data_IF_338149083660
#
_entry.id   IF_338149083660
#
_cell.length_a   1.000
_cell.length_b   1.000
_cell.length_c   1.000
_cell.angle_alpha   90.00
_cell.angle_beta   90.00
_cell.angle_gamma   90.00
#
_symmetry.space_group_name_H-M   'P 1'
#
loop_
_entity.id
_entity.type
_entity.pdbx_description
1 polymer ?
#
# COMPACT_ATOMS: atom_id res chain seq x y z
N UNK A 1 -14.83 -2.97 15.01
CA UNK A 1 -13.52 -3.60 14.20
C UNK A 1 -12.93 -2.01 14.00
N UNK A 2 -11.72 -2.42 14.38
CA UNK A 2 -10.55 -1.35 13.74
C UNK A 2 -10.04 -2.03 12.70
N UNK A 3 -9.52 -0.86 11.80
CA UNK A 3 -9.39 -0.88 10.70
C UNK A 3 -7.64 -0.91 11.26
N UNK A 4 -6.74 -2.43 10.62
CA UNK A 4 -5.26 -2.29 10.46
C UNK A 4 -4.79 -1.82 9.36
N UNK A 5 -4.34 -0.96 9.65
CA UNK A 5 -3.16 0.19 8.96
C UNK A 5 -2.12 -0.80 8.60
N UNK A 6 -1.66 -0.86 7.37
CA UNK A 6 -0.75 -1.98 6.71
C UNK A 6 0.11 -0.81 6.23
N UNK A 7 1.40 -0.84 6.33
CA UNK A 7 2.48 -0.17 5.42
C UNK A 7 3.42 -0.90 4.98
N UNK A 8 3.82 -0.84 3.44
CA UNK A 8 4.89 -1.28 2.98
C UNK A 8 6.17 -0.73 1.79
N UNK A 9 6.93 -0.81 2.09
CA UNK A 9 8.17 -0.15 0.97
C UNK A 9 7.36 -0.72 -0.29
N UNK A 10 7.57 -0.22 -1.22
CA UNK A 10 7.10 -0.50 -2.51
C UNK A 10 7.51 0.35 -4.16
N UNK A 11 7.72 -0.86 -5.00
CA UNK A 11 8.95 -0.21 -6.18
C UNK A 11 7.33 -0.17 -7.08
N UNK A 12 7.45 0.98 -6.72
CA UNK A 12 6.11 2.33 -7.71
C UNK A 12 6.49 2.25 -8.92
N UNK A 13 8.11 2.75 -9.10
CA UNK A 13 8.55 2.20 -10.63
C UNK A 13 8.21 1.16 -11.40
N UNK A 14 8.64 0.27 -10.67
CA UNK A 14 8.72 -1.09 -11.69
C UNK A 14 6.86 -1.39 -11.89
N UNK A 15 6.24 -1.14 -10.68
CA UNK A 15 4.84 -1.43 -10.73
C UNK A 15 4.15 -0.20 -11.67
N UNK A 16 4.55 0.72 -11.86
CA UNK A 16 3.68 1.83 -13.45
C UNK A 16 4.20 1.74 -14.44
N UNK A 17 5.38 0.82 -14.60
CA UNK A 17 5.59 0.82 -16.23
C UNK A 17 4.83 -0.83 -16.30
N UNK A 18 4.56 -1.60 -15.21
CA UNK A 18 3.86 -3.46 -15.93
C UNK A 18 2.63 -3.44 -15.67
N UNK A 19 2.27 -3.56 -14.23
CA UNK A 19 0.51 -3.90 -13.79
C UNK A 19 -0.06 -2.96 -13.88
N UNK A 20 0.47 -1.43 -13.07
CA UNK A 20 -0.83 -0.49 -13.44
C UNK A 20 -1.46 -0.28 -14.19
N UNK A 21 -0.47 -0.17 -15.75
CA UNK A 21 -1.53 -0.32 -16.79
C UNK A 21 -2.69 -1.12 -17.76
N UNK A 22 -2.12 -2.49 -16.45
CA UNK A 22 -3.19 -3.11 -17.15
C UNK A 22 -4.39 -3.53 -16.04
N UNK A 23 -3.87 -3.13 -14.66
CA UNK A 23 -4.92 -2.77 -13.61
C UNK A 23 -6.07 -1.82 -13.79
N UNK A 24 -5.33 -0.92 -14.12
CA UNK A 24 -6.44 0.00 -14.68
C UNK A 24 -6.98 0.12 -15.99
N UNK A 25 -6.57 -0.64 -16.85
CA UNK A 25 -7.53 -0.63 -18.12
C UNK A 25 -8.19 -2.18 -17.55
N UNK A 26 -8.27 -2.83 -16.85
CA UNK A 26 -8.91 -4.20 -16.03
C UNK A 26 -10.28 -4.01 -15.22
N UNK A 27 -10.06 -2.95 -14.74
CA UNK A 27 -10.90 -2.24 -14.30
C UNK A 27 -12.25 -1.58 -14.51
N UNK A 28 -11.55 -0.63 -15.90
CA UNK A 28 -12.80 -0.05 -16.42
C UNK A 28 -13.60 -1.01 -17.25
N UNK A 29 -13.03 -2.40 -17.45
CA UNK A 29 -13.58 -2.96 -18.44
C UNK A 29 -14.01 -4.37 -18.20
N UNK A 30 -14.08 -4.70 -16.39
CA UNK A 30 -13.99 -5.65 -15.60
C UNK A 30 -13.51 -6.93 -16.35
N UNK A 31 -12.30 -6.67 -17.23
CA UNK A 31 -11.84 -8.14 -17.64
C UNK A 31 -10.62 -8.47 -16.92
N UNK A 32 -10.12 -9.61 -16.13
CA UNK A 32 -9.18 -9.67 -15.26
C UNK A 32 -8.14 -10.76 -16.01
N UNK A 33 -8.18 -11.42 -17.45
CA UNK A 33 -7.36 -12.00 -17.76
C UNK A 33 -6.18 -11.83 -17.97
N UNK A 34 -6.14 -10.48 -18.78
CA UNK A 34 -4.76 -9.67 -18.50
C UNK A 34 -4.17 -10.00 -16.98
N UNK A 35 -5.18 -9.53 -16.44
CA UNK A 35 -4.30 -9.65 -14.83
C UNK A 35 -3.27 -10.89 -14.12
N UNK A 36 -4.55 -11.63 -14.77
CA UNK A 36 -4.47 -13.38 -14.26
C UNK A 36 -2.91 -13.70 -15.04
N UNK A 37 -3.15 -13.68 -16.64
CA UNK A 37 -2.30 -13.82 -17.34
C UNK A 37 -0.60 -13.47 -16.30
N UNK A 38 -0.56 -11.87 -15.99
CA UNK A 38 0.50 -11.33 -15.90
C UNK A 38 0.84 -12.27 -14.64
N UNK A 39 -0.01 -12.57 -13.47
CA UNK A 39 0.29 -13.29 -12.64
C UNK A 39 0.93 -15.10 -13.33
N UNK A 40 0.44 -15.37 -14.14
CA UNK A 40 0.72 -17.03 -14.68
C UNK A 40 2.30 -16.80 -14.71
N UNK A 41 2.33 -15.42 -15.29
CA UNK A 41 3.59 -15.28 -16.03
C UNK A 41 4.96 -14.98 -15.13
N UNK A 42 3.90 -14.29 -14.11
CA UNK A 42 5.38 -14.15 -12.85
C UNK A 42 5.32 -15.02 -11.38
N UNK A 43 4.40 -16.24 -11.85
CA UNK A 43 4.22 -16.82 -10.34
C UNK A 43 5.79 -17.24 -9.45
N UNK A 44 6.36 -17.39 -10.11
CA UNK A 44 8.26 -17.95 -9.53
C UNK A 44 8.25 -16.74 -8.36
N UNK A 45 8.23 -14.74 -8.78
CA UNK A 45 8.61 -14.35 -8.07
C UNK A 45 7.24 -13.87 -7.08
N UNK A 46 6.11 -14.34 -7.22
CA UNK A 46 4.38 -13.78 -6.37
C UNK A 46 4.52 -14.68 -5.56
N UNK A 47 3.80 -14.29 -4.37
CA UNK A 47 3.91 -14.74 -3.15
C UNK A 47 2.00 -14.76 -2.66
N UNK A 48 2.19 -15.67 -1.74
CA UNK A 48 0.42 -14.90 -1.45
C UNK A 48 0.50 -13.68 -0.48
N UNK A 49 -0.68 -13.23 -0.88
CA UNK A 49 -0.88 -11.83 -0.10
C UNK A 49 -0.86 -11.43 1.48
N UNK A 50 -1.44 -12.78 2.03
CA UNK A 50 -1.51 -12.87 2.99
C UNK A 50 -0.88 -13.69 4.22
N UNK A 51 -0.01 -14.76 3.56
CA UNK A 51 0.56 -15.45 3.88
C UNK A 51 2.14 -15.32 3.99
N UNK A 52 2.73 -14.37 2.56
CA UNK A 52 3.89 -14.10 2.23
C UNK A 52 4.23 -15.32 1.71
N UNK A 53 4.22 -16.61 1.84
CA UNK A 53 4.40 -17.74 1.13
C UNK A 53 4.87 -18.05 -0.20
N UNK A 54 5.12 -18.57 -1.47
CA UNK A 54 5.34 -19.12 -2.50
C UNK A 54 3.92 -19.51 -3.17
N UNK A 55 3.31 -18.91 -4.48
CA UNK A 55 2.35 -19.48 -4.71
C UNK A 55 2.74 -20.75 -5.34
N UNK A 56 1.46 -21.49 -5.31
CA UNK A 56 1.64 -23.06 -5.24
C UNK A 56 0.78 -23.23 -6.78
N UNK A 57 0.39 -24.71 -6.91
CA UNK A 57 -0.57 -24.64 -8.41
C UNK A 57 -1.73 -24.29 -8.24
N UNK A 58 -2.62 -24.37 -6.97
CA UNK A 58 -3.29 -24.13 -6.44
C UNK A 58 -4.24 -23.05 -5.89
N UNK A 59 -3.51 -22.22 -6.30
CA UNK A 59 -3.33 -20.47 -5.79
C UNK A 59 -4.73 -19.96 -6.34
N UNK A 60 -4.85 -20.14 -7.29
CA UNK A 60 -6.21 -19.38 -7.65
C UNK A 60 -7.46 -19.64 -6.99
N UNK A 61 -7.09 -20.85 -6.60
CA UNK A 61 -8.38 -21.78 -5.57
C UNK A 61 -8.72 -20.51 -4.55
N UNK A 62 -7.74 -19.64 -3.88
CA UNK A 62 -7.77 -18.84 -2.87
C UNK A 62 -8.58 -17.03 -3.47
N UNK A 63 -8.82 -17.53 -4.72
CA UNK A 63 -10.12 -16.27 -5.51
C UNK A 63 -10.89 -16.57 -5.14
N UNK A 64 -11.49 -16.20 -4.38
CA UNK A 64 -12.93 -16.16 -4.48
C UNK A 64 -14.36 -15.80 -5.16
N UNK A 65 -14.10 -14.56 -4.98
CA UNK A 65 -14.99 -13.72 -5.80
C UNK A 65 -14.63 -13.19 -7.78
N UNK A 66 -13.62 -14.22 -8.13
CA UNK A 66 -12.44 -13.70 -9.49
C UNK A 66 -12.77 -12.44 -10.16
N UNK A 67 -12.78 -11.47 -8.93
CA UNK A 67 -12.44 -10.35 -9.44
C UNK A 67 -11.24 -9.39 -9.74
N UNK A 68 -11.31 -8.49 -10.35
CA UNK A 68 -10.12 -7.71 -10.52
C UNK A 68 -9.23 -7.00 -9.04
N UNK A 69 -9.95 -6.96 -7.94
CA UNK A 69 -9.18 -6.43 -6.59
C UNK A 69 -8.73 -8.08 -6.13
N UNK A 70 -8.90 -9.21 -6.33
CA UNK A 70 -8.29 -10.15 -5.83
C UNK A 70 -7.01 -10.61 -6.79
N UNK A 71 -7.36 -10.63 -7.64
CA UNK A 71 -6.36 -10.88 -8.89
C UNK A 71 -5.23 -9.89 -8.77
N UNK A 72 -5.91 -8.90 -8.63
CA UNK A 72 -4.87 -7.54 -8.28
C UNK A 72 -3.92 -7.43 -7.22
N UNK A 73 -4.38 -8.00 -5.96
CA UNK A 73 -3.63 -8.61 -4.65
C UNK A 73 -2.66 -8.93 -4.78
N UNK A 74 -2.66 -10.85 -5.46
CA UNK A 74 -1.66 -11.26 -5.92
C UNK A 74 -0.63 -10.67 -6.66
N UNK A 75 -1.31 -10.11 -7.91
CA UNK A 75 -0.38 -9.61 -9.05
C UNK A 75 0.36 -8.39 -7.75
N UNK A 76 0.33 -7.48 -7.10
CA UNK A 76 0.93 -6.52 -6.37
C UNK A 76 1.77 -6.97 -5.77
N UNK A 77 1.69 -8.59 -5.12
CA UNK A 77 3.41 -8.73 -4.38
C UNK A 77 4.24 -9.44 -5.10
N UNK A 78 4.61 -8.56 -5.98
CA UNK A 78 5.62 -8.25 -6.88
C UNK A 78 6.39 -7.40 -6.40
N UNK A 79 5.95 -6.12 -6.21
CA UNK A 79 6.54 -5.12 -5.92
C UNK A 79 6.88 -4.56 -4.90
N UNK A 80 6.31 -5.10 -3.35
CA UNK A 80 6.28 -5.67 -2.04
C UNK A 80 6.60 -6.65 -1.13
N UNK A 81 7.20 -6.86 0.02
CA UNK A 81 6.97 -8.12 0.51
C UNK A 81 6.15 -8.05 1.95
N UNK A 82 5.18 -8.52 1.55
CA UNK A 82 3.71 -8.95 2.35
C UNK A 82 3.93 -8.83 4.05
N UNK A 83 5.16 -9.49 4.34
CA UNK A 83 5.34 -10.09 6.31
C UNK A 83 6.40 -8.76 6.44
N UNK A 84 6.66 -7.98 6.14
CA UNK A 84 7.28 -6.53 5.78
C UNK A 84 6.43 -5.16 6.55
N UNK A 85 5.22 -6.13 7.01
CA UNK A 85 4.43 -4.66 7.43
C UNK A 85 5.25 -3.84 8.48
N UNK A 86 4.74 -2.72 8.37
CA UNK A 86 5.23 -1.58 9.06
C UNK A 86 4.19 0.06 9.46
N UNK A 87 2.80 -0.97 9.03
CA UNK A 87 1.78 0.16 9.50
C UNK A 87 1.62 0.07 10.94
N UNK A 88 0.28 1.15 11.45
CA UNK A 88 0.05 1.61 12.77
C UNK A 88 -0.75 0.28 13.34
N UNK A 89 -0.85 -0.40 12.12
CA UNK A 89 -2.30 -1.71 13.41
C UNK A 89 -3.26 -0.38 13.45
N UNK A 90 -3.86 -1.29 14.23
CA UNK A 90 -4.95 -0.47 14.85
C UNK A 90 -4.72 1.11 15.93
N UNK A 91 -3.56 1.11 16.14
CA UNK A 91 -3.26 3.09 16.64
C UNK A 91 -3.32 3.74 15.17
N UNK A 92 -3.27 3.21 14.29
CA UNK A 92 -3.93 4.19 12.79
C UNK A 92 -4.93 5.82 13.34
N UNK A 93 -6.05 4.91 13.63
CA UNK A 93 -6.87 6.32 13.78
C UNK A 93 -6.48 7.40 15.07
N UNK A 94 -5.58 6.62 16.03
CA UNK A 94 -5.31 8.09 17.43
C UNK A 94 -4.03 8.82 16.62
N UNK A 95 -3.01 8.01 15.95
CA UNK A 95 -2.26 9.34 15.44
C UNK A 95 -2.24 10.32 14.02
N UNK A 96 -3.32 9.57 13.18
CA UNK A 96 -4.32 10.54 12.19
C UNK A 96 -5.20 11.81 13.03
N UNK A 97 -5.66 11.30 14.11
CA UNK A 97 -6.75 12.42 14.77
C UNK A 97 -5.62 13.23 15.73
N UNK A 98 -4.56 12.43 16.34
CA UNK A 98 -3.17 13.34 16.89
C UNK A 98 -2.88 14.52 16.18
N UNK A 99 -2.12 14.16 14.84
CA UNK A 99 -1.55 15.02 13.63
C UNK A 99 -2.52 16.15 13.07
N UNK A 100 -3.82 15.42 12.86
CA UNK A 100 -4.96 16.68 12.33
C UNK A 100 -5.19 17.53 13.07
N UNK A 101 -5.36 17.02 14.76
CA UNK A 101 -6.00 18.13 15.59
C UNK A 101 -4.65 19.13 16.21
N UNK A 102 -3.56 18.84 15.18
CA UNK A 102 -2.19 19.82 15.69
C UNK A 102 -1.90 20.58 14.50
N UNK A 103 -2.25 20.14 13.41
CA UNK A 103 -2.28 20.63 12.20
C UNK A 103 -2.81 20.29 11.42
N UNK A 104 -3.69 21.09 10.34
CA UNK A 104 -4.65 21.14 9.11
C UNK A 104 -3.88 20.75 8.08
N UNK A 105 -3.77 19.31 7.98
CA UNK A 105 -2.90 18.79 6.92
C UNK A 105 -4.06 19.09 5.18
N UNK A 106 -3.83 18.85 4.28
CA UNK A 106 -4.22 19.27 2.99
C UNK A 106 -3.80 17.84 2.62
N UNK A 107 -3.79 16.70 3.48
CA UNK A 107 -3.61 15.45 2.69
C UNK A 107 -2.72 14.34 4.23
N UNK A 108 -3.36 13.26 4.44
CA UNK A 108 -2.63 12.70 5.33
C UNK A 108 -1.09 12.14 5.09
N UNK A 109 -0.40 12.13 5.89
CA UNK A 109 1.38 11.88 5.57
C UNK A 109 1.12 10.38 5.49
N UNK A 110 -0.14 9.48 6.61
CA UNK A 110 -0.07 8.05 6.51
C UNK A 110 -0.83 7.61 5.61
N UNK A 111 -1.56 8.09 4.44
CA UNK A 111 -2.03 7.61 3.54
C UNK A 111 -1.41 7.92 2.34
N UNK A 112 -1.82 7.60 1.05
CA UNK A 112 -1.36 7.89 -0.47
C UNK A 112 -2.75 8.47 -1.01
N UNK A 113 -2.31 8.16 -2.37
CA UNK A 113 -3.23 8.53 -3.29
C UNK A 113 -4.26 7.24 -3.88
N UNK A 114 -5.90 7.00 -3.77
CA UNK A 114 -6.13 5.65 -4.61
C UNK A 114 -5.68 5.30 -6.03
N UNK A 115 -5.51 4.16 -6.50
CA UNK A 115 -5.24 3.80 -7.88
C UNK A 115 -7.24 3.69 -8.40
N UNK A 116 -7.05 4.37 -9.36
CA UNK A 116 -8.43 4.43 -10.43
C UNK A 116 -8.42 5.06 -11.48
N UNK A 117 -9.46 4.62 -12.18
CA UNK A 117 -9.36 5.42 -13.63
C UNK A 117 -10.73 5.61 -13.64
N UNK A 118 -11.25 6.57 -13.97
CA UNK A 118 -13.10 7.10 -14.23
C UNK A 118 -14.01 6.95 -12.99
N UNK A 119 -13.17 6.70 -11.92
CA UNK A 119 -14.64 6.36 -10.64
C UNK A 119 -14.55 5.07 -10.40
N UNK A 120 -13.79 4.45 -11.06
CA UNK A 120 -13.43 2.73 -10.46
C UNK A 120 -11.84 2.69 -10.52
N UNK A 121 -11.72 2.38 -8.86
CA UNK A 121 -11.12 2.39 -7.91
C UNK A 121 -10.25 1.03 -7.35
N UNK A 122 -8.95 0.53 -7.64
CA UNK A 122 -8.48 -0.48 -7.16
C UNK A 122 -8.61 -0.75 -5.58
N UNK A 123 -9.49 -1.81 -4.72
CA UNK A 123 -9.58 -1.72 -3.25
C UNK A 123 -9.33 -3.67 -3.14
N UNK A 124 -8.32 -3.86 -2.93
CA UNK A 124 -8.10 -5.38 -3.13
C UNK A 124 -8.80 -5.99 -1.45
N UNK A 125 -8.96 -5.14 -0.42
CA UNK A 125 -9.22 -5.99 0.50
C UNK A 125 -11.03 -4.87 0.99
N UNK A 126 -11.41 -4.24 0.07
CA UNK A 126 -12.69 -3.15 0.37
C UNK A 126 -12.91 -2.63 1.25
N UNK A 127 -11.38 -2.25 1.96
CA UNK A 127 -11.48 -1.16 2.85
C UNK A 127 -10.28 -0.30 2.57
N UNK A 128 -9.69 -0.03 1.11
CA UNK A 128 -8.97 0.81 0.80
C UNK A 128 -7.47 0.79 0.73
N UNK A 129 -7.42 1.16 -0.26
CA UNK A 129 -5.59 0.72 -0.86
C UNK A 129 -5.29 2.51 -1.67
N UNK A 130 -4.14 2.74 -1.10
CA UNK A 130 -3.48 3.76 -1.40
C UNK A 130 -1.87 4.00 -1.74
N UNK A 131 -1.36 4.88 -2.43
CA UNK A 131 0.12 4.31 -2.83
C UNK A 131 0.47 5.73 -2.91
N UNK A 132 1.58 5.89 -2.02
CA UNK A 132 2.60 7.34 -2.09
C UNK A 132 3.83 7.15 -3.03
N UNK A 133 3.94 8.09 -3.92
CA UNK A 133 5.34 8.31 -4.74
C UNK A 133 6.65 9.11 -4.08
N UNK A 134 7.50 8.46 -4.44
CA UNK A 134 8.85 8.80 -3.84
C UNK A 134 9.19 10.38 -3.06
N UNK A 135 8.07 11.52 -4.24
CA UNK A 135 7.72 12.70 -3.45
C UNK A 135 7.16 12.59 -2.56
N UNK A 136 6.25 12.03 -2.89
CA UNK A 136 4.74 11.87 -1.38
C UNK A 136 5.32 11.30 -0.64
N UNK A 137 6.39 10.70 -0.18
CA UNK A 137 7.13 9.91 1.04
C UNK A 137 8.06 10.86 1.40
N UNK A 138 8.58 11.89 0.79
CA UNK A 138 9.33 12.91 1.10
C UNK A 138 8.84 13.81 1.92
N UNK A 139 7.52 14.54 1.02
CA UNK A 139 6.66 15.18 2.08
C UNK A 139 6.02 14.85 3.27
N UNK A 140 5.66 13.57 3.47
CA UNK A 140 4.79 12.75 4.10
C UNK A 140 5.92 12.72 5.40
N UNK A 141 7.36 12.55 5.22
CA UNK A 141 8.27 12.63 6.47
C UNK A 141 8.68 14.12 6.95
N UNK A 142 8.47 14.89 5.66
CA UNK A 142 8.91 16.40 6.31
C UNK A 142 7.66 16.69 7.43
N UNK A 143 6.52 16.38 6.61
CA UNK A 143 5.35 16.70 8.03
C UNK A 143 5.25 16.13 9.43
N UNK A 144 5.56 14.57 9.20
CA UNK A 144 5.50 13.68 10.47
C UNK A 144 6.71 14.45 11.63
N UNK A 145 8.01 14.71 10.79
CA UNK A 145 9.21 15.26 11.98
C UNK A 145 9.02 16.52 12.00
N UNK A 146 7.68 17.59 11.64
CA UNK A 146 7.56 18.77 11.83
C UNK A 146 6.61 18.33 12.96
N UNK A 147 5.61 17.32 12.50
CA UNK A 147 4.46 17.22 14.01
C UNK A 147 5.22 16.64 15.42
N UNK A 148 6.18 15.37 14.81
CA UNK A 148 7.20 15.01 16.11
C UNK A 148 7.99 16.44 17.13
N UNK A 149 8.33 16.84 16.47
CA UNK A 149 9.30 18.27 16.75
C UNK A 149 8.37 19.15 17.56
N UNK A 150 7.19 19.65 16.94
CA UNK A 150 6.05 20.12 18.26
C UNK A 150 5.73 19.79 19.33
N UNK A 151 5.28 18.22 19.43
CA UNK A 151 4.37 17.76 19.93
C UNK A 151 5.39 17.13 21.30
N UNK A 152 7.12 17.31 20.78
CA UNK A 152 7.84 17.11 22.26
C UNK A 152 7.56 15.79 22.84
N UNK A 153 8.08 15.06 21.89
CA UNK A 153 8.68 13.58 22.77
C UNK A 153 7.82 12.69 23.27
N UNK A 154 6.51 12.91 22.90
CA UNK A 154 5.58 12.17 23.44
C UNK A 154 4.56 11.01 22.16
N UNK A 155 5.89 10.74 21.83
CA UNK A 155 5.92 10.10 20.20
C UNK A 155 6.15 8.65 20.92
N UNK A 156 5.23 7.95 20.43
CA UNK A 156 4.83 6.24 21.05
C UNK A 156 5.51 6.00 19.60
N UNK A 157 5.95 4.79 20.60
CA UNK A 157 7.43 3.77 19.58
C UNK A 157 7.02 3.36 18.15
N UNK A 158 5.47 3.26 17.68
CA UNK A 158 5.29 2.80 16.52
C UNK A 158 5.33 4.15 15.32
N UNK A 159 4.86 5.39 15.74
CA UNK A 159 5.60 6.65 15.07
C UNK A 159 6.97 6.45 14.52
N UNK A 160 7.69 6.26 15.67
CA UNK A 160 9.53 6.10 15.07
C UNK A 160 9.57 5.27 14.11
N UNK A 161 9.21 3.97 14.42
CA UNK A 161 8.77 2.78 13.31
C UNK A 161 8.24 3.05 12.40
N UNK A 162 7.29 3.78 12.50
CA UNK A 162 6.78 4.22 10.71
C UNK A 162 7.74 5.38 10.11
N UNK A 163 8.33 6.35 10.88
CA UNK A 163 9.03 7.26 10.17
C UNK A 163 10.52 6.84 9.46
N UNK A 164 10.96 5.38 10.26
CA UNK A 164 12.14 5.18 9.77
C UNK A 164 11.66 4.20 8.42
N UNK A 165 10.49 3.19 8.43
CA UNK A 165 10.02 3.45 6.87
C UNK A 165 10.31 4.03 5.81
N UNK A 166 9.75 5.65 5.85
CA UNK A 166 9.82 6.89 5.26
C UNK A 166 11.21 7.45 4.88
N UNK A 167 12.07 7.70 5.55
CA UNK A 167 13.25 7.36 5.49
C UNK A 167 14.01 6.45 4.86
N UNK A 168 14.24 5.04 5.05
CA UNK A 168 14.25 3.60 4.37
C UNK A 168 13.34 4.21 3.06
N UNK A 169 12.60 4.28 2.76
CA UNK A 169 11.94 4.54 1.41
C UNK A 169 12.23 5.90 0.70
N UNK A 170 12.85 6.90 0.99
CA UNK A 170 12.94 7.66 0.13
C UNK A 170 14.53 7.08 0.06
N UNK A 171 15.47 6.70 0.75
CA UNK A 171 17.11 6.43 0.64
C UNK A 171 16.98 5.47 -0.53
N UNK A 172 16.19 4.61 -0.46
CA UNK A 172 16.06 3.51 -1.62
C UNK A 172 15.42 4.26 -2.82
N UNK A 173 14.74 5.17 -2.53
CA UNK A 173 14.02 5.79 -3.98
C UNK A 173 12.20 5.15 -4.37
N UNK A 174 11.90 4.74 -3.14
CA UNK A 174 10.53 4.02 -3.52
C UNK A 174 9.56 4.81 -2.66
N UNK A 175 8.24 3.99 -3.24
CA UNK A 175 7.32 4.32 -2.64
C UNK A 175 6.80 3.52 -1.46
N UNK A 176 5.38 3.93 -0.97
CA UNK A 176 4.50 3.63 -0.18
C UNK A 176 3.42 2.85 -0.70
N UNK A 177 3.02 1.87 -0.27
CA UNK A 177 1.54 1.07 -0.64
C UNK A 177 1.27 0.70 1.14
N UNK A 178 -0.50 1.45 1.08
CA UNK A 178 -0.73 1.39 2.40
C UNK A 178 -2.06 0.53 2.27
N UNK A 179 -2.70 -0.22 2.90
CA UNK A 179 -3.83 -1.08 3.13
C UNK A 179 -4.29 -1.24 4.08
N UNK A 180 -5.48 -1.90 4.22
CA UNK A 180 -6.53 -2.30 5.63
C UNK A 180 -7.17 -3.85 5.58
#
# INVERSE_FOLDING_TARGET
MSFEHKAFIFDLSAFTRELKPLLESSLCSGDFDKVRNFIVDNKSVLVDPYEGEPLDETWEDMIEDRDIHQYGDFALTKYYTPTDDQGFGGEWETFQESISNFRKLDFSPFLGLPLGVDGHFFDPGKMGSYFQSENEVGESLIKIKEADWELGNELLDSLKEYTELLERAVREKKGIYVTF
#
